data_IF_006242850799
#
_entry.id   IF_006242850799
#
_cell.length_a   1.000
_cell.length_b   1.000
_cell.length_c   1.000
_cell.angle_alpha   90.00
_cell.angle_beta   90.00
_cell.angle_gamma   90.00
#
_symmetry.space_group_name_H-M   'P 1'
#
loop_
_entity.id
_entity.type
_entity.pdbx_description
1 polymer ?
#
# COMPACT_ATOMS: atom_id res chain seq x y z
N UNK A 1 -7.57 19.47 -5.38
CA UNK A 1 -6.24 19.00 -5.17
C UNK A 1 -6.39 17.95 -6.50
N UNK A 2 -6.91 17.60 -7.43
CA UNK A 2 -6.93 17.26 -8.80
C UNK A 2 -5.92 16.00 -8.72
N UNK A 3 -6.31 15.12 -7.61
CA UNK A 3 -5.55 13.67 -7.75
C UNK A 3 -6.43 12.95 -8.24
N UNK A 4 -7.61 13.35 -8.72
CA UNK A 4 -8.49 12.13 -9.43
C UNK A 4 -8.19 11.02 -10.60
N UNK A 5 -7.40 11.81 -11.22
CA UNK A 5 -7.07 11.10 -11.76
C UNK A 5 -5.89 10.04 -11.94
N UNK A 6 -5.31 10.45 -10.76
CA UNK A 6 -4.16 9.37 -9.90
C UNK A 6 -4.28 8.18 -9.54
N UNK A 7 -5.23 8.66 -8.71
CA UNK A 7 -6.49 7.66 -8.00
C UNK A 7 -7.02 6.62 -8.31
N UNK A 8 -7.19 6.76 -9.77
CA UNK A 8 -8.51 5.64 -10.48
C UNK A 8 -7.10 4.98 -11.59
N UNK A 9 -6.32 5.28 -11.55
CA UNK A 9 -5.36 4.71 -12.35
C UNK A 9 -5.55 2.69 -12.21
N UNK A 10 -5.22 1.45 -13.13
CA UNK A 10 -6.17 0.55 -12.92
C UNK A 10 -4.95 -0.44 -12.53
N UNK A 11 -3.89 0.17 -11.21
CA UNK A 11 -3.12 -1.05 -10.76
C UNK A 11 -3.41 -1.71 -9.88
N UNK A 12 -3.23 -3.06 -9.88
CA UNK A 12 -3.11 -3.95 -9.13
C UNK A 12 -3.11 -3.82 -8.00
N UNK A 13 -3.90 -3.68 -6.86
CA UNK A 13 -4.37 -3.41 -5.37
C UNK A 13 -3.66 -4.48 -5.05
N UNK A 14 -3.81 -4.15 -3.55
CA UNK A 14 -3.89 -4.92 -2.26
C UNK A 14 -5.02 -5.90 -2.19
N UNK A 15 -5.77 -5.38 -2.71
CA UNK A 15 -7.12 -5.94 -2.33
C UNK A 15 -7.57 -7.26 -3.93
N UNK A 16 -6.58 -6.79 -4.81
CA UNK A 16 -6.84 -8.21 -5.83
C UNK A 16 -5.84 -9.42 -5.70
N UNK A 17 -4.82 -9.15 -4.93
CA UNK A 17 -3.97 -10.20 -4.27
C UNK A 17 -4.40 -10.98 -3.07
N UNK A 18 -4.76 -10.16 -2.23
CA UNK A 18 -5.42 -10.48 -0.82
C UNK A 18 -6.87 -10.66 -0.36
N UNK A 19 -7.82 -10.56 -1.78
CA UNK A 19 -8.93 -10.99 -1.51
C UNK A 19 -9.50 -11.92 -1.19
N UNK A 20 -10.29 -12.58 -0.29
CA UNK A 20 -10.78 -13.86 -0.41
C UNK A 20 -12.06 -13.59 -1.13
N UNK A 21 -12.42 -14.93 -2.21
CA UNK A 21 -13.64 -15.08 -2.77
C UNK A 21 -14.51 -15.00 -2.67
N UNK A 22 -14.77 -15.03 -0.94
CA UNK A 22 -16.64 -14.74 -0.38
C UNK A 22 -15.93 -13.60 1.04
N UNK A 23 -15.79 -12.36 0.92
CA UNK A 23 -15.34 -11.42 2.12
C UNK A 23 -16.91 -11.50 3.06
N UNK A 24 -16.52 -11.48 4.11
CA UNK A 24 -17.65 -11.30 5.17
C UNK A 24 -18.48 -10.22 5.46
N UNK A 25 -19.36 -9.40 5.28
CA UNK A 25 -19.77 -8.32 5.22
C UNK A 25 -20.22 -7.79 6.02
N UNK A 26 -20.80 -8.98 7.42
CA UNK A 26 -20.86 -8.39 8.81
C UNK A 26 -20.13 -9.87 9.51
N UNK A 27 -18.93 -9.25 10.22
CA UNK A 27 -17.51 -10.02 10.93
C UNK A 27 -18.29 -9.60 12.22
N UNK A 28 -18.12 -11.13 13.27
CA UNK A 28 -18.48 -11.17 14.56
C UNK A 28 -16.97 -11.03 15.24
N UNK A 29 -17.09 -9.98 16.30
CA UNK A 29 -15.63 -9.65 16.65
C UNK A 29 -14.55 -10.50 17.42
N UNK A 30 -16.05 -11.97 18.28
CA UNK A 30 -15.03 -12.80 18.63
C UNK A 30 -14.94 -14.28 17.64
N UNK A 31 -15.01 -14.03 16.44
CA UNK A 31 -14.20 -14.98 15.18
C UNK A 31 -12.84 -14.35 14.95
N UNK A 32 -12.90 -12.76 15.20
CA UNK A 32 -11.82 -11.74 14.74
C UNK A 32 -10.59 -12.27 15.50
N UNK A 33 -11.03 -11.78 17.04
CA UNK A 33 -9.82 -12.57 17.58
C UNK A 33 -9.05 -13.63 17.90
N UNK A 34 -10.29 -14.60 17.29
CA UNK A 34 -10.00 -16.46 17.72
C UNK A 34 -9.24 -16.48 16.14
N UNK A 35 -9.16 -16.01 14.93
CA UNK A 35 -8.69 -15.77 14.05
C UNK A 35 -7.02 -15.33 14.48
N UNK A 36 -7.02 -13.66 14.79
CA UNK A 36 -6.02 -13.44 15.31
C UNK A 36 -4.59 -13.97 16.18
N UNK A 37 -5.92 -15.04 17.33
CA UNK A 37 -4.90 -15.62 18.10
C UNK A 37 -3.83 -16.83 17.53
N UNK A 38 -4.23 -16.84 16.26
CA UNK A 38 -3.63 -17.82 15.56
C UNK A 38 -2.52 -17.31 14.95
N UNK A 39 -2.10 -15.99 14.91
CA UNK A 39 -1.09 -15.33 13.87
C UNK A 39 -0.34 -14.68 14.92
N UNK A 40 1.42 -14.59 15.00
CA UNK A 40 1.86 -13.30 15.97
C UNK A 40 1.99 -12.44 15.55
N UNK A 41 0.49 -11.46 15.68
CA UNK A 41 0.51 -10.25 15.06
C UNK A 41 1.31 -9.34 15.53
N UNK A 42 1.83 -9.11 17.00
CA UNK A 42 2.52 -8.35 17.54
C UNK A 42 3.63 -8.66 16.85
N UNK A 43 4.63 -9.66 16.57
CA UNK A 43 5.59 -9.44 16.04
C UNK A 43 5.53 -9.39 14.18
N UNK A 44 4.91 -9.66 13.75
CA UNK A 44 4.20 -8.91 12.56
C UNK A 44 4.59 -7.58 12.13
N UNK A 45 3.86 -6.70 13.14
CA UNK A 45 3.58 -5.67 13.70
C UNK A 45 5.22 -4.89 14.00
N UNK A 46 6.15 -5.68 14.49
CA UNK A 46 7.36 -5.22 14.96
C UNK A 46 7.81 -5.03 13.63
N UNK A 47 8.28 -5.88 12.95
CA UNK A 47 8.89 -6.58 11.64
C UNK A 47 8.43 -5.28 10.73
N UNK A 48 7.50 -5.08 10.38
CA UNK A 48 6.65 -4.02 9.55
C UNK A 48 7.31 -2.49 9.98
N UNK A 49 7.08 -1.78 10.93
CA UNK A 49 7.02 -0.91 11.38
C UNK A 49 8.83 -0.57 11.56
N UNK A 50 9.92 -1.84 11.87
CA UNK A 50 11.31 -1.73 11.32
C UNK A 50 11.68 -1.39 10.02
N UNK A 51 10.81 -2.06 9.88
CA UNK A 51 10.86 -2.04 8.21
C UNK A 51 10.84 -0.90 7.13
N UNK A 52 10.12 0.21 8.27
CA UNK A 52 9.43 1.54 7.31
C UNK A 52 10.80 2.24 6.84
N UNK A 53 10.05 2.76 5.41
CA UNK A 53 11.37 3.97 4.70
C UNK A 53 10.25 5.69 4.78
N UNK A 54 11.31 6.22 5.48
CA UNK A 54 10.60 8.11 5.28
C UNK A 54 11.30 8.49 4.10
N UNK A 55 10.50 8.93 3.42
CA UNK A 55 10.60 10.12 2.40
C UNK A 55 9.81 11.44 2.71
N UNK A 56 10.51 13.18 2.51
CA UNK A 56 9.99 14.33 2.59
C UNK A 56 9.79 14.53 1.14
N UNK A 57 8.11 14.64 0.88
CA UNK A 57 8.02 15.76 -0.72
C UNK A 57 7.74 16.58 -0.16
N UNK A 58 8.59 17.90 -1.04
CA UNK A 58 8.66 18.61 -1.17
C UNK A 58 7.96 19.04 -2.48
N UNK A 59 7.19 20.30 -2.69
CA UNK A 59 6.75 20.79 -4.23
C UNK A 59 7.86 20.65 -5.00
N UNK A 60 8.55 20.81 -4.95
CA UNK A 60 10.28 21.54 -6.04
C UNK A 60 10.28 19.92 -6.44
N UNK A 61 10.16 19.91 -7.97
CA UNK A 61 10.16 18.58 -8.96
C UNK A 61 11.66 18.45 -8.95
N UNK A 62 12.19 17.52 -7.86
CA UNK A 62 13.51 16.46 -8.31
C UNK A 62 13.01 15.86 -10.02
N UNK A 63 13.97 16.50 -10.93
CA UNK A 63 14.20 15.25 -12.01
C UNK A 63 15.08 14.72 -11.61
N UNK A 64 14.54 13.11 -11.84
CA UNK A 64 15.47 12.07 -11.54
C UNK A 64 15.98 11.99 -12.72
N UNK A 65 17.12 11.56 -13.10
CA UNK A 65 18.39 11.35 -14.23
C UNK A 65 17.78 10.84 -15.73
N UNK A 66 16.75 9.35 -15.04
CA UNK A 66 15.99 8.92 -16.13
C UNK A 66 15.01 9.57 -16.86
N UNK A 67 14.40 10.36 -16.15
CA UNK A 67 13.38 11.11 -16.61
C UNK A 67 13.68 12.43 -17.81
N UNK A 68 15.00 13.14 -17.11
CA UNK A 68 15.76 14.11 -18.19
C UNK A 68 16.29 13.07 -19.37
N UNK A 69 16.73 12.25 -19.28
CA UNK A 69 17.48 10.94 -20.15
C UNK A 69 16.48 10.42 -21.54
N UNK A 70 15.15 10.49 -20.91
CA UNK A 70 13.69 10.08 -21.56
C UNK A 70 13.16 10.76 -22.58
N UNK A 71 13.39 12.41 -22.18
CA UNK A 71 13.05 13.68 -22.60
C UNK A 71 14.46 13.95 -23.69
N UNK A 72 15.68 13.86 -23.33
CA UNK A 72 16.54 14.26 -24.17
C UNK A 72 16.42 13.40 -25.58
N UNK A 73 15.97 12.09 -25.33
CA UNK A 73 16.05 11.17 -26.32
C UNK A 73 14.55 11.22 -27.37
N UNK A 74 13.66 11.65 -27.33
CA UNK A 74 12.56 12.40 -27.64
C UNK A 74 12.60 13.90 -28.53
#
# INVERSE_FOLDING_TARGET
IDTFDISIQPFEDCCTIFAPDRPKTNPKLANVERYESRFDVDGLVERAVAGIRVTEITPEIETDSLSTLIEELL
#
